data_IF_394749973447
#
_entry.id   IF_394749973447
#
_cell.length_a   1.000
_cell.length_b   1.000
_cell.length_c   1.000
_cell.angle_alpha   90.00
_cell.angle_beta   90.00
_cell.angle_gamma   90.00
#
_symmetry.space_group_name_H-M   'P 1'
#
loop_
_entity.id
_entity.type
_entity.pdbx_description
1 polymer ?
#
# COMPACT_ATOMS: atom_id res chain seq x y z
N UNK A 1 18.24 -1.22 16.44
CA UNK A 1 19.43 -2.59 15.81
C UNK A 1 20.04 -1.60 14.51
N UNK A 2 21.06 -2.05 14.42
CA UNK A 2 22.21 -1.30 13.41
C UNK A 2 21.76 -2.67 11.68
N UNK A 3 21.02 -1.64 10.95
CA UNK A 3 21.08 -2.94 9.31
C UNK A 3 22.45 -3.62 8.81
N UNK A 4 23.65 -2.33 8.84
CA UNK A 4 24.57 -3.02 8.76
C UNK A 4 25.07 -4.23 9.74
N UNK A 5 25.17 -4.71 10.38
CA UNK A 5 25.16 -5.34 11.17
C UNK A 5 24.71 -6.61 10.99
N UNK A 6 23.68 -7.06 10.62
CA UNK A 6 22.98 -7.97 9.64
C UNK A 6 22.72 -8.51 8.62
N UNK A 7 23.18 -7.60 7.48
CA UNK A 7 24.04 -7.72 6.33
C UNK A 7 25.09 -8.26 5.58
N UNK A 8 24.63 -8.94 4.75
CA UNK A 8 25.92 -9.52 4.23
C UNK A 8 26.54 -9.09 2.36
N UNK A 9 27.26 -8.68 2.09
CA UNK A 9 27.68 -8.28 0.71
C UNK A 9 27.02 -9.86 0.16
N UNK A 10 26.53 -9.92 -1.34
CA UNK A 10 26.33 -10.59 -2.13
C UNK A 10 27.02 -9.78 -3.13
N UNK A 11 27.84 -10.53 -3.85
CA UNK A 11 28.35 -9.83 -5.30
C UNK A 11 27.36 -10.42 -6.37
N UNK A 12 27.06 -11.81 -6.00
CA UNK A 12 26.40 -12.36 -7.05
C UNK A 12 25.04 -11.48 -7.46
N UNK A 13 24.35 -10.79 -6.36
CA UNK A 13 23.11 -9.87 -6.81
C UNK A 13 23.81 -8.54 -6.59
N UNK A 14 24.60 -8.35 -6.53
CA UNK A 14 25.26 -6.38 -6.33
C UNK A 14 24.10 -5.84 -5.39
N UNK A 15 24.20 -6.54 -3.95
CA UNK A 15 23.20 -6.37 -3.13
C UNK A 15 23.98 -6.52 -1.88
N UNK A 16 23.36 -6.29 -0.39
CA UNK A 16 23.27 -6.69 0.85
C UNK A 16 22.19 -7.83 1.18
N UNK A 17 22.34 -8.76 1.62
CA UNK A 17 21.25 -9.48 1.89
C UNK A 17 21.12 -9.77 3.62
N UNK A 18 20.20 -10.06 3.65
CA UNK A 18 20.00 -10.35 5.30
C UNK A 18 18.65 -10.97 4.96
N UNK A 19 17.90 -10.31 6.30
CA UNK A 19 16.28 -10.91 6.77
C UNK A 19 15.45 -10.07 7.52
N UNK A 20 14.47 -9.88 7.45
CA UNK A 20 13.42 -9.04 8.40
C UNK A 20 12.48 -9.87 8.19
N UNK A 21 11.43 -9.74 9.38
CA UNK A 21 10.31 -10.38 10.30
C UNK A 21 9.51 -9.21 9.80
N UNK A 22 8.22 -9.28 8.99
CA UNK A 22 7.20 -8.10 9.01
C UNK A 22 5.94 -8.64 9.15
N UNK A 23 5.23 -8.02 9.98
CA UNK A 23 4.15 -8.38 10.63
C UNK A 23 2.93 -7.45 9.30
N UNK A 24 1.59 -8.04 8.94
CA UNK A 24 1.03 -7.79 8.05
C UNK A 24 0.56 -9.12 6.94
N UNK A 25 1.59 -9.53 6.80
CA UNK A 25 1.77 -10.95 6.14
C UNK A 25 1.27 -12.16 6.38
N UNK A 26 0.32 -11.97 7.52
CA UNK A 26 0.09 -13.88 8.39
C UNK A 26 -0.83 -14.61 7.51
N UNK A 27 -1.77 -14.20 6.89
CA UNK A 27 -2.52 -14.42 5.94
C UNK A 27 -1.92 -14.96 4.46
N UNK A 28 -1.04 -14.29 4.11
CA UNK A 28 -0.62 -14.76 2.77
C UNK A 28 0.07 -16.08 2.43
N UNK A 29 -0.30 -16.62 1.72
CA UNK A 29 -0.28 -18.20 1.58
C UNK A 29 -0.43 -18.96 0.30
N UNK A 30 -0.13 -19.22 -0.26
CA UNK A 30 -0.25 -20.07 -1.80
C UNK A 30 -1.28 -21.14 -1.34
N UNK A 31 -2.16 -21.22 -1.28
CA UNK A 31 -3.33 -22.48 -0.83
C UNK A 31 -3.88 -22.94 -2.01
N UNK A 32 -4.12 -22.58 -3.33
CA UNK A 32 -5.00 -22.49 -4.12
C UNK A 32 -4.18 -22.65 -5.69
N UNK A 33 -4.26 -23.66 -6.42
CA UNK A 33 -3.50 -23.38 -7.57
C UNK A 33 -5.01 -23.43 -8.64
N UNK A 34 -4.85 -22.22 -9.43
CA UNK A 34 -5.73 -21.63 -10.29
C UNK A 34 -5.12 -21.64 -11.84
N UNK A 35 -6.25 -21.79 -13.05
CA UNK A 35 -5.96 -21.80 -14.28
C UNK A 35 -7.26 -21.13 -14.76
N UNK A 36 -8.00 -20.85 -16.05
CA UNK A 36 -8.81 -20.59 -16.63
C UNK A 36 -9.68 -21.51 -16.40
N UNK A 37 -9.65 -22.95 -16.61
CA UNK A 37 -9.89 -23.65 -16.63
C UNK A 37 -10.29 -24.82 -15.32
N UNK A 38 -9.67 -24.69 -14.56
CA UNK A 38 -9.85 -25.33 -13.17
C UNK A 38 -9.09 -24.49 -11.99
N UNK A 39 -9.58 -24.61 -10.62
CA UNK A 39 -9.14 -24.51 -9.21
C UNK A 39 -9.31 -25.43 -8.09
N UNK A 40 -7.67 -25.96 -7.82
CA UNK A 40 -8.00 -26.82 -6.96
C UNK A 40 -7.17 -26.04 -5.60
N UNK A 41 -6.79 -27.16 -4.59
CA UNK A 41 -6.05 -26.88 -3.53
C UNK A 41 -4.69 -26.83 -4.60
N UNK A 42 -3.50 -25.76 -4.10
CA UNK A 42 -2.05 -25.90 -4.29
C UNK A 42 -1.64 -27.44 -4.30
N UNK A 43 -0.19 -27.68 -5.29
CA UNK A 43 0.18 -29.02 -4.73
C UNK A 43 1.14 -28.98 -3.70
N UNK A 44 1.97 -27.53 -3.47
CA UNK A 44 3.12 -26.94 -2.50
C UNK A 44 1.98 -25.66 -2.18
N UNK A 45 1.78 -26.35 -0.95
CA UNK A 45 1.15 -24.87 0.00
C UNK A 45 2.03 -24.34 0.71
N UNK A 46 1.79 -23.34 0.64
CA UNK A 46 2.35 -22.12 1.49
C UNK A 46 1.32 -21.94 2.70
N UNK A 47 1.21 -22.80 3.34
CA UNK A 47 0.17 -21.98 4.52
C UNK A 47 0.38 -21.10 5.23
N UNK A 48 -0.83 -19.97 5.52
CA UNK A 48 -0.61 -18.82 6.37
C UNK A 48 0.30 -18.61 7.79
N UNK A 49 1.45 -18.12 7.98
CA UNK A 49 2.24 -17.96 9.53
C UNK A 49 1.26 -16.98 10.48
N UNK A 50 1.10 -17.72 11.44
CA UNK A 50 0.00 -17.24 12.23
C UNK A 50 1.11 -16.21 13.11
N UNK A 51 2.15 -15.66 12.36
CA UNK A 51 3.03 -14.25 13.21
C UNK A 51 3.81 -13.54 12.10
N UNK A 52 4.48 -12.95 12.64
CA UNK A 52 5.43 -12.48 11.83
C UNK A 52 5.96 -12.99 10.62
N UNK A 53 6.22 -12.84 9.44
CA UNK A 53 6.69 -14.04 8.46
C UNK A 53 8.65 -13.21 8.11
N UNK A 54 9.60 -14.22 8.43
CA UNK A 54 10.65 -13.84 7.70
C UNK A 54 11.11 -13.46 6.63
N UNK A 55 11.22 -12.22 5.89
CA UNK A 55 11.52 -12.41 4.65
C UNK A 55 13.05 -12.09 4.31
N UNK A 56 13.01 -12.42 2.96
CA UNK A 56 14.65 -12.61 2.68
C UNK A 56 14.48 -10.58 2.26
N UNK A 57 15.56 -9.63 3.01
CA UNK A 57 16.03 -8.66 3.14
C UNK A 57 17.21 -8.33 1.70
N UNK A 58 16.76 -8.03 0.79
CA UNK A 58 17.85 -7.35 -0.02
C UNK A 58 18.04 -5.82 -0.20
N UNK A 59 19.14 -4.83 0.21
CA UNK A 59 19.54 -3.62 -0.16
C UNK A 59 20.37 -3.48 -1.19
N UNK A 60 20.20 -2.91 -2.14
CA UNK A 60 20.75 -2.48 -3.77
C UNK A 60 22.25 -1.67 -3.41
N UNK A 61 23.09 -2.09 -3.64
CA UNK A 61 24.39 -1.99 -3.79
C UNK A 61 25.09 -1.33 -4.62
N UNK A 62 25.27 0.08 -4.72
CA UNK A 62 25.78 0.96 -5.93
C UNK A 62 27.44 0.85 -5.67
N UNK A 63 28.28 0.35 -6.71
CA UNK A 63 29.84 -0.12 -6.78
C UNK A 63 29.86 -1.13 -5.43
N UNK A 64 29.13 -2.15 -5.24
CA UNK A 64 29.66 -2.61 -3.62
C UNK A 64 29.28 -1.67 -2.25
N UNK A 65 29.44 -0.82 -2.53
CA UNK A 65 29.51 -0.23 -1.11
C UNK A 65 28.43 -0.49 -0.21
N UNK A 66 28.66 -0.12 1.38
CA UNK A 66 27.60 -0.13 2.34
C UNK A 66 26.33 0.61 1.66
N UNK A 67 24.89 -0.40 2.54
CA UNK A 67 23.99 0.41 2.34
C UNK A 67 23.73 2.33 2.76
N UNK A 68 23.36 3.14 2.60
CA UNK A 68 23.34 3.88 1.87
C UNK A 68 22.42 5.00 3.34
N UNK A 69 22.73 6.15 3.80
CA UNK A 69 21.69 6.25 5.05
C UNK A 69 20.57 6.49 4.57
N UNK A 70 19.66 6.96 3.29
CA UNK A 70 18.59 6.68 2.86
C UNK A 70 18.31 5.42 2.70
N UNK A 71 18.63 4.45 2.49
CA UNK A 71 18.23 2.88 2.63
C UNK A 71 18.24 2.32 4.24
N UNK A 72 19.13 3.07 5.05
CA UNK A 72 18.94 2.28 6.54
C UNK A 72 17.33 3.45 7.30
N UNK A 73 17.40 4.84 6.41
CA UNK A 73 16.20 5.62 6.90
C UNK A 73 15.17 4.67 6.29
N UNK A 74 14.75 4.20 5.24
CA UNK A 74 14.38 3.47 4.31
C UNK A 74 13.74 1.86 5.48
N UNK A 75 14.61 1.29 5.70
CA UNK A 75 14.46 0.65 6.77
C UNK A 75 13.88 0.75 7.75
N UNK A 76 14.08 1.35 8.77
CA UNK A 76 13.77 1.74 10.26
C UNK A 76 12.64 2.25 9.97
N UNK A 77 12.41 3.18 8.98
CA UNK A 77 10.89 3.32 8.20
C UNK A 77 9.80 2.10 8.33
N UNK A 78 10.48 1.27 7.30
CA UNK A 78 9.58 -0.44 7.07
C UNK A 78 9.46 -1.03 9.05
N UNK A 79 10.35 -0.85 9.47
CA UNK A 79 10.04 -1.62 11.00
C UNK A 79 9.55 -1.02 11.39
N UNK A 80 9.39 0.24 11.83
CA UNK A 80 8.76 1.32 12.71
C UNK A 80 7.12 1.27 12.04
N UNK A 81 6.94 1.07 10.74
CA UNK A 81 5.19 1.05 10.24
C UNK A 81 4.84 -0.09 9.10
N UNK A 82 5.17 -1.46 9.27
CA UNK A 82 5.48 -2.57 8.67
C UNK A 82 3.88 -2.65 8.01
N UNK A 83 3.17 -2.81 9.36
CA UNK A 83 1.57 -3.26 8.96
C UNK A 83 1.07 -2.12 7.96
N UNK A 84 1.10 -1.02 8.01
CA UNK A 84 0.50 -0.09 7.40
C UNK A 84 1.00 -0.26 5.91
N UNK A 85 2.40 -0.05 5.56
CA UNK A 85 3.04 -0.85 4.46
C UNK A 85 2.28 -1.77 3.74
N UNK A 86 2.39 -3.16 4.36
CA UNK A 86 2.16 -4.11 3.85
C UNK A 86 1.19 -4.01 3.51
N UNK A 87 -0.54 -3.52 4.35
CA UNK A 87 -1.07 -3.68 3.92
C UNK A 87 -2.11 -3.06 2.39
N UNK A 88 -0.98 -2.06 2.65
CA UNK A 88 -1.15 -0.49 0.94
C UNK A 88 -0.60 -1.37 0.25
N UNK A 89 0.84 -2.50 0.30
CA UNK A 89 1.36 -3.46 -0.68
C UNK A 89 0.21 -4.28 -1.20
N UNK A 90 -0.20 -5.02 -0.68
CA UNK A 90 -1.22 -6.18 -0.87
C UNK A 90 -2.66 -5.75 -1.12
N UNK A 91 -3.09 -4.56 -0.82
CA UNK A 91 -4.41 -3.67 -1.54
C UNK A 91 -3.97 -3.30 -2.59
N UNK A 92 -3.08 -3.19 -3.28
CA UNK A 92 -2.44 -2.46 -4.46
C UNK A 92 -2.41 -3.62 -5.63
N UNK A 93 -1.72 -4.32 -4.80
CA UNK A 93 -1.61 -6.15 -5.20
C UNK A 93 -2.67 -6.62 -5.54
N UNK A 94 -3.62 -7.13 -4.79
CA UNK A 94 -4.60 -7.31 -5.17
C UNK A 94 -5.25 -6.66 -6.44
N UNK A 95 -5.52 -4.80 -6.31
CA UNK A 95 -6.08 -4.49 -7.57
C UNK A 95 -5.86 -4.73 -8.87
N UNK A 96 -4.56 -4.83 -9.13
CA UNK A 96 -3.71 -4.64 -10.05
C UNK A 96 -4.05 -6.46 -10.66
N UNK A 97 -3.54 -7.53 -9.96
CA UNK A 97 -4.24 -8.74 -10.24
C UNK A 97 -5.67 -8.74 -10.84
N UNK A 98 -6.08 -8.23 -9.80
CA UNK A 98 -7.71 -8.50 -10.26
C UNK A 98 -8.16 -8.00 -11.68
N UNK A 99 -7.43 -7.24 -11.94
CA UNK A 99 -7.07 -6.25 -13.48
C UNK A 99 -6.80 -6.95 -14.34
N UNK A 100 -5.48 -7.97 -14.34
CA UNK A 100 -4.57 -7.91 -15.06
C UNK A 100 -5.10 -9.17 -15.60
N UNK A 101 -5.29 -10.70 -14.24
CA UNK A 101 -4.79 -11.63 -14.32
C UNK A 101 -6.70 -12.68 -14.27
N UNK A 102 -7.53 -12.19 -13.05
CA UNK A 102 -8.43 -12.57 -12.91
C UNK A 102 -9.09 -13.25 -14.09
N UNK A 103 -9.60 -12.23 -14.99
CA UNK A 103 -10.33 -13.17 -16.66
C UNK A 103 -9.44 -14.39 -17.12
N UNK A 104 -8.47 -14.46 -16.52
CA UNK A 104 -7.90 -15.40 -17.36
C UNK A 104 -6.93 -16.41 -16.60
N UNK A 105 -6.86 -16.28 -15.61
CA UNK A 105 -6.00 -17.40 -14.38
C UNK A 105 -7.46 -17.95 -14.03
N UNK A 106 -8.24 -17.47 -13.55
CA UNK A 106 -9.64 -18.03 -12.69
C UNK A 106 -10.54 -18.28 -13.60
N UNK A 107 -11.16 -19.43 -13.35
CA UNK A 107 -12.34 -20.20 -14.08
C UNK A 107 -13.48 -18.93 -13.74
N UNK A 108 -14.44 -18.85 -14.68
CA UNK A 108 -15.89 -18.42 -14.08
C UNK A 108 -16.73 -18.69 -13.82
N UNK A 109 -17.30 -18.10 -12.55
CA UNK A 109 -18.53 -18.35 -11.73
C UNK A 109 -19.54 -19.01 -12.37
N UNK A 110 -19.83 -19.37 -13.39
CA UNK A 110 -20.65 -19.91 -13.89
C UNK A 110 -20.02 -21.46 -14.56
N UNK A 111 -18.91 -21.63 -14.69
CA UNK A 111 -18.56 -23.00 -14.76
C UNK A 111 -18.29 -23.77 -13.77
N UNK A 112 -18.62 -23.16 -12.48
CA UNK A 112 -18.37 -23.71 -10.99
C UNK A 112 -19.66 -24.20 -10.53
N UNK A 113 -19.48 -24.86 -9.19
CA UNK A 113 -20.43 -25.56 -8.37
C UNK A 113 -20.31 -26.17 -7.46
N UNK A 114 -20.95 -25.91 -6.41
CA UNK A 114 -20.61 -26.05 -4.93
C UNK A 114 -19.87 -25.32 -4.26
N UNK A 115 -18.69 -26.28 -3.37
CA UNK A 115 -17.78 -25.46 -2.67
C UNK A 115 -16.44 -24.60 -3.71
N UNK A 116 -15.94 -25.18 -4.87
CA UNK A 116 -15.25 -24.34 -5.82
C UNK A 116 -15.87 -23.02 -6.12
N UNK A 117 -17.43 -22.97 -6.37
CA UNK A 117 -17.74 -21.62 -6.57
C UNK A 117 -17.59 -21.07 -5.17
N UNK A 118 -17.97 -21.49 -4.16
CA UNK A 118 -17.52 -21.05 -2.82
C UNK A 118 -16.13 -20.30 -2.54
N UNK A 119 -15.06 -21.61 -3.20
CA UNK A 119 -13.57 -20.43 -2.75
C UNK A 119 -13.43 -19.50 -4.15
N UNK A 120 -13.88 -19.73 -5.17
CA UNK A 120 -13.92 -18.76 -6.42
C UNK A 120 -14.35 -17.17 -6.13
N UNK A 121 -15.70 -17.27 -5.19
CA UNK A 121 -15.96 -15.80 -4.98
C UNK A 121 -15.50 -15.20 -3.57
N UNK A 122 -14.80 -16.58 -2.49
CA UNK A 122 -14.19 -15.85 -1.82
C UNK A 122 -12.62 -15.10 -2.05
N UNK A 123 -11.68 -15.56 -3.30
CA UNK A 123 -10.62 -15.58 -4.00
C UNK A 123 -10.84 -13.73 -4.46
N UNK A 124 -12.31 -13.43 -4.78
CA UNK A 124 -12.78 -12.17 -4.87
C UNK A 124 -12.66 -10.95 -4.08
N UNK A 125 -11.60 -11.59 -3.17
CA UNK A 125 -11.78 -10.32 -1.44
C UNK A 125 -10.25 -10.21 -1.23
N UNK A 126 -9.51 -9.64 -0.42
CA UNK A 126 -8.25 -9.27 -0.16
C UNK A 126 -7.68 -9.87 0.91
N UNK A 127 -8.87 -10.69 1.55
CA UNK A 127 -8.57 -12.37 2.42
C UNK A 127 -8.21 -13.15 1.50
N UNK A 128 -8.62 -13.65 0.65
CA UNK A 128 -9.19 -14.32 -0.18
C UNK A 128 -7.97 -14.27 -1.51
N UNK A 129 -7.47 -13.09 -1.94
CA UNK A 129 -6.44 -12.79 -2.94
C UNK A 129 -4.86 -12.92 -1.75
N UNK A 130 -5.06 -12.80 -0.64
CA UNK A 130 -3.46 -13.71 0.27
C UNK A 130 -3.57 -15.27 0.40
N UNK A 131 -4.67 -15.99 0.10
CA UNK A 131 -4.69 -17.43 -0.46
C UNK A 131 -4.21 -17.65 -1.68
N UNK A 132 -3.61 -16.50 -2.33
CA UNK A 132 -3.11 -16.81 -3.84
C UNK A 132 -1.66 -16.06 -4.02
N UNK A 133 -1.12 -15.46 -2.80
CA UNK A 133 -0.12 -15.20 -3.08
C UNK A 133 1.02 -15.43 -1.49
N UNK A 134 2.07 -15.47 -2.03
CA UNK A 134 3.25 -15.92 -0.96
C UNK A 134 4.25 -14.79 -0.95
N UNK A 135 4.61 -13.82 0.35
CA UNK A 135 5.29 -12.92 0.27
C UNK A 135 6.93 -13.79 0.04
N UNK A 136 7.82 -13.44 -0.45
CA UNK A 136 9.42 -13.66 -1.14
C UNK A 136 10.27 -12.71 -0.46
N UNK A 137 10.19 -11.62 -1.20
CA UNK A 137 11.68 -10.87 -0.93
C UNK A 137 11.04 -9.33 -0.64
N UNK A 138 12.06 -8.60 0.26
CA UNK A 138 11.52 -7.37 0.43
C UNK A 138 13.06 -6.77 -0.31
N UNK A 139 12.65 -5.65 -1.02
CA UNK A 139 14.01 -5.08 -1.81
C UNK A 139 14.27 -3.32 -1.62
N UNK A 140 15.55 -2.95 -0.83
CA UNK A 140 15.79 -1.84 -0.55
C UNK A 140 16.50 -1.22 -1.78
N UNK A 141 15.59 -0.05 -2.34
CA UNK A 141 16.38 0.35 -3.73
C UNK A 141 17.23 1.51 -3.61
N UNK A 142 18.44 1.77 -4.11
CA UNK A 142 19.44 2.62 -4.38
C UNK A 142 18.38 4.17 -4.72
N UNK A 143 17.57 3.92 -5.56
CA UNK A 143 16.83 5.19 -5.56
C UNK A 143 16.14 6.02 -4.73
N UNK A 144 15.94 6.98 -4.28
CA UNK A 144 15.22 7.46 -3.41
C UNK A 144 14.36 9.03 -3.58
N UNK A 145 13.50 9.31 -2.59
CA UNK A 145 12.53 10.13 -2.31
C UNK A 145 12.56 10.76 -1.36
N UNK A 146 12.76 12.63 -0.84
CA UNK A 146 12.49 12.86 -0.25
C UNK A 146 13.70 12.37 0.87
N UNK A 147 15.09 11.90 0.94
CA UNK A 147 15.88 10.76 1.64
C UNK A 147 15.64 9.82 2.27
N UNK A 148 14.57 9.07 1.55
CA UNK A 148 14.35 8.13 1.75
C UNK A 148 14.27 7.30 0.78
N UNK A 149 14.75 5.55 0.52
CA UNK A 149 14.99 5.06 -0.56
C UNK A 149 13.42 4.24 -0.68
N UNK A 150 12.95 3.90 -2.26
CA UNK A 150 12.16 3.44 -2.27
C UNK A 150 12.12 1.57 -1.34
N UNK A 151 11.17 1.19 -1.41
CA UNK A 151 11.07 -0.47 -1.12
C UNK A 151 10.10 -1.21 -2.37
N UNK A 152 10.82 -2.16 -2.82
CA UNK A 152 10.00 -3.08 -3.67
C UNK A 152 9.21 -4.26 -2.76
N UNK A 153 8.36 -5.16 -2.58
CA UNK A 153 7.47 -6.48 -2.41
C UNK A 153 7.31 -7.14 -2.97
N UNK A 154 8.20 -8.20 -3.42
CA UNK A 154 7.92 -9.13 -4.36
C UNK A 154 7.48 -10.49 -3.63
N UNK A 155 5.92 -10.96 -4.51
CA UNK A 155 5.58 -12.23 -4.36
C UNK A 155 5.14 -12.83 -4.92
N UNK A 156 5.30 -14.48 -4.48
CA UNK A 156 5.17 -15.20 -5.66
C UNK A 156 3.37 -15.37 -6.07
N UNK A 157 3.04 -15.82 -6.63
CA UNK A 157 1.47 -16.55 -6.86
C UNK A 157 0.76 -17.10 -7.97
N UNK A 158 0.06 -17.92 -7.77
CA UNK A 158 -0.67 -18.96 -8.40
C UNK A 158 -1.48 -18.43 -9.66
N UNK A 159 -1.30 -16.89 -9.84
CA UNK A 159 -2.22 -15.84 -10.74
C UNK A 159 -1.29 -16.08 -12.16
N UNK A 160 0.43 -15.72 -11.91
CA UNK A 160 1.88 -15.72 -12.82
C UNK A 160 2.33 -17.30 -11.91
N UNK A 161 2.68 -18.22 -12.16
CA UNK A 161 3.58 -18.90 -12.11
C UNK A 161 4.85 -18.38 -12.59
N UNK A 162 5.15 -18.15 -13.62
CA UNK A 162 6.40 -17.92 -14.32
C UNK A 162 7.17 -16.83 -13.33
N UNK A 163 6.47 -15.23 -12.97
CA UNK A 163 7.05 -14.26 -12.88
C UNK A 163 6.56 -13.79 -11.45
N UNK A 164 5.53 -14.20 -10.94
CA UNK A 164 5.00 -13.00 -9.70
C UNK A 164 4.79 -12.28 -9.86
N UNK A 165 4.80 -11.10 -8.30
CA UNK A 165 4.45 -10.14 -8.73
C UNK A 165 5.58 -9.21 -7.49
N UNK A 166 5.84 -8.14 -8.13
CA UNK A 166 6.55 -7.16 -7.66
C UNK A 166 5.35 -5.60 -7.14
N UNK A 167 5.49 -5.03 -5.85
CA UNK A 167 4.94 -4.34 -5.52
C UNK A 167 6.16 -2.62 -5.23
N UNK A 168 6.14 -1.90 -6.32
CA UNK A 168 6.82 -0.76 -5.39
C UNK A 168 6.37 -0.02 -4.45
N UNK A 169 6.92 0.49 -3.53
CA UNK A 169 6.48 1.64 -2.64
C UNK A 169 7.33 2.55 -2.29
N UNK A 170 6.94 4.00 -1.27
CA UNK A 170 7.50 5.05 -1.11
C UNK A 170 7.15 5.05 0.62
N UNK A 171 7.54 4.94 1.11
CA UNK A 171 6.89 4.72 2.85
C UNK A 171 5.62 4.00 2.81
N UNK A 172 4.53 4.30 3.36
CA UNK A 172 2.81 4.09 2.94
C UNK A 172 2.38 3.89 1.85
N UNK A 173 2.87 4.75 0.70
CA UNK A 173 2.53 4.94 -0.43
C UNK A 173 2.56 3.26 -1.42
N UNK A 174 1.85 2.75 -1.92
CA UNK A 174 2.42 2.09 -3.19
C UNK A 174 1.93 2.82 -4.59
N UNK A 175 3.22 2.69 -4.86
CA UNK A 175 3.56 3.40 -6.49
C UNK A 175 2.99 2.81 -7.95
N UNK A 176 3.80 1.74 -7.77
CA UNK A 176 4.07 0.29 -9.05
C UNK A 176 4.00 -0.48 -8.99
N UNK A 177 3.99 -1.01 -10.15
CA UNK A 177 3.76 -3.25 -10.04
C UNK A 177 4.47 -3.49 -11.27
N UNK A 178 5.07 -4.28 -11.08
CA UNK A 178 6.15 -5.24 -12.30
C UNK A 178 5.91 -6.62 -11.96
N UNK A 179 5.79 -7.50 -13.02
CA UNK A 179 6.82 -8.90 -12.23
C UNK A 179 7.61 -9.09 -11.38
N UNK A 180 7.81 -10.44 -10.80
CA UNK A 180 8.95 -10.22 -9.88
C UNK A 180 10.24 -9.94 -10.17
N UNK A 181 11.25 -9.24 -9.23
CA UNK A 181 12.43 -9.01 -9.86
C UNK A 181 12.19 -7.46 -10.58
N UNK A 182 11.34 -7.36 -11.18
CA UNK A 182 11.28 -6.02 -12.31
C UNK A 182 11.17 -5.14 -11.46
N UNK A 183 11.07 -4.95 -10.02
CA UNK A 183 11.17 -3.99 -9.03
C UNK A 183 9.66 -2.63 -8.85
N UNK A 184 8.89 -3.44 -9.17
CA UNK A 184 7.60 -2.82 -9.49
C UNK A 184 7.82 -2.01 -10.42
N UNK A 185 8.45 -2.38 -11.26
CA UNK A 185 8.32 -1.35 -12.74
C UNK A 185 9.23 0.01 -12.81
N UNK A 186 10.10 0.42 -11.98
CA UNK A 186 10.56 1.51 -11.55
C UNK A 186 9.64 2.40 -10.75
N UNK A 187 10.31 3.41 -10.03
CA UNK A 187 9.71 4.79 -9.83
C UNK A 187 9.16 5.58 -11.10
N UNK A 188 8.30 5.65 -11.19
CA UNK A 188 7.60 6.23 -12.21
C UNK A 188 8.27 7.64 -12.95
N UNK A 189 8.19 7.36 -14.38
CA UNK A 189 9.32 8.37 -15.03
C UNK A 189 9.02 9.57 -14.71
N UNK A 190 9.87 10.75 -14.61
CA UNK A 190 10.16 11.92 -13.80
C UNK A 190 8.77 12.86 -14.12
N UNK A 191 7.69 12.36 -12.79
CA UNK A 191 6.47 13.07 -12.93
C UNK A 191 6.52 14.78 -12.97
N UNK A 192 6.07 15.58 -13.93
CA UNK A 192 5.76 16.72 -14.32
C UNK A 192 5.86 17.70 -13.02
N UNK A 193 6.87 18.66 -13.19
CA UNK A 193 7.06 19.48 -12.67
C UNK A 193 5.92 20.06 -11.45
N UNK A 194 4.84 20.78 -12.38
CA UNK A 194 3.59 20.44 -11.86
C UNK A 194 2.92 19.54 -10.48
N UNK A 195 3.17 18.10 -11.37
CA UNK A 195 3.00 17.17 -10.47
C UNK A 195 3.33 16.73 -9.41
N UNK A 196 4.99 17.09 -9.30
CA UNK A 196 6.10 17.14 -7.98
C UNK A 196 5.12 17.76 -6.81
N UNK A 197 4.85 19.27 -7.30
CA UNK A 197 4.64 20.25 -6.57
C UNK A 197 3.48 19.51 -5.62
N UNK A 198 2.44 19.49 -6.77
CA UNK A 198 0.77 18.60 -6.11
C UNK A 198 1.45 17.42 -5.53
N UNK A 199 2.17 16.35 -6.05
CA UNK A 199 2.76 15.20 -4.60
C UNK A 199 3.11 15.76 -3.65
N UNK A 200 4.02 16.66 -3.73
CA UNK A 200 5.25 17.33 -2.29
C UNK A 200 3.95 18.16 -1.22
N UNK A 201 2.78 19.35 -1.60
CA UNK A 201 1.77 19.27 -1.01
C UNK A 201 0.91 18.31 -0.32
N UNK A 202 0.24 17.61 -1.21
CA UNK A 202 -0.34 16.03 -0.43
C UNK A 202 0.89 15.50 0.44
N UNK A 203 1.95 15.22 0.70
CA UNK A 203 2.65 14.96 1.27
C UNK A 203 3.00 15.50 2.81
N UNK A 204 3.09 16.83 2.49
CA UNK A 204 3.38 17.85 3.29
C UNK A 204 2.16 18.04 4.24
N UNK A 205 0.67 18.50 3.50
CA UNK A 205 -0.18 17.88 4.53
C UNK A 205 -0.99 16.74 5.03
N UNK A 206 -0.50 15.61 4.99
CA UNK A 206 -0.53 14.06 5.29
C UNK A 206 0.68 14.76 6.80
N UNK A 207 1.91 14.62 6.19
CA UNK A 207 3.16 14.66 7.77
C UNK A 207 2.16 16.30 8.42
N UNK A 208 1.10 16.84 8.48
CA UNK A 208 1.06 18.10 9.12
C UNK A 208 -0.18 17.83 9.90
N UNK A 209 -0.93 16.76 9.14
CA UNK A 209 -2.20 16.17 9.79
C UNK A 209 -2.05 15.43 10.89
N UNK A 210 -0.86 14.37 10.49
CA UNK A 210 -0.38 13.51 11.83
C UNK A 210 0.51 13.87 13.04
N UNK A 211 1.02 15.01 12.76
CA UNK A 211 1.61 16.17 13.86
C UNK A 211 0.22 16.75 14.53
N UNK A 212 -0.85 17.55 13.73
CA UNK A 212 -1.90 17.79 14.45
C UNK A 212 -2.24 17.12 15.53
N UNK A 213 -2.81 15.57 14.79
CA UNK A 213 -3.19 14.44 15.48
C UNK A 213 -2.75 14.07 16.41
N UNK A 214 -0.98 14.57 16.85
CA UNK A 214 -0.22 13.68 17.63
C UNK A 214 -0.26 15.40 18.78
N UNK A 215 -0.55 15.86 19.00
CA UNK A 215 -0.65 17.00 19.81
C UNK A 215 -2.05 17.46 20.56
N UNK A 216 -2.32 16.68 20.72
CA UNK A 216 -3.93 16.66 21.99
C UNK A 216 -3.20 15.87 23.17
N UNK A 217 -3.35 17.47 23.87
CA UNK A 217 -2.91 16.91 25.22
C UNK A 217 -4.15 17.69 26.21
N UNK A 218 -4.94 18.68 25.95
CA UNK A 218 -6.30 19.33 25.87
C UNK A 218 -7.18 19.77 25.33
N UNK A 219 -8.48 20.50 25.97
CA UNK A 219 -9.98 20.53 25.19
C UNK A 219 -9.22 21.73 24.41
N UNK A 220 -9.12 23.21 24.96
CA UNK A 220 -8.39 24.35 24.16
C UNK A 220 -7.21 23.95 22.40
N UNK A 221 -6.72 23.13 22.92
CA UNK A 221 -5.71 22.66 22.06
C UNK A 221 -6.91 21.60 20.81
N UNK A 222 -7.61 21.09 21.43
CA UNK A 222 -8.33 19.99 20.59
C UNK A 222 -9.49 20.93 19.85
N UNK A 223 -10.13 22.53 20.35
CA UNK A 223 -10.69 23.29 19.57
C UNK A 223 -10.12 23.96 18.34
N UNK A 224 -8.61 24.34 18.27
CA UNK A 224 -8.04 24.40 17.55
C UNK A 224 -7.88 23.91 16.61
N UNK A 225 -7.48 22.16 16.97
CA UNK A 225 -7.28 20.81 15.77
C UNK A 225 -8.38 21.01 15.21
N UNK A 226 -9.58 21.38 15.59
CA UNK A 226 -11.00 21.11 14.89
C UNK A 226 -10.79 22.20 13.77
N UNK A 227 -10.83 23.44 13.77
CA UNK A 227 -10.40 23.86 12.86
C UNK A 227 -9.88 24.20 12.07
N UNK A 228 -8.31 23.40 12.71
CA UNK A 228 -7.18 23.06 11.34
C UNK A 228 -7.41 22.40 10.64
N UNK A 229 -8.18 21.02 11.55
CA UNK A 229 -8.39 20.16 10.67
C UNK A 229 -9.41 20.36 9.22
N UNK A 230 -10.71 21.61 10.06
CA UNK A 230 -11.75 21.52 9.10
C UNK A 230 -10.73 22.94 7.38
N UNK A 231 -9.71 23.36 7.60
CA UNK A 231 -9.19 23.85 6.72
C UNK A 231 -8.46 23.30 5.82
N UNK A 232 -8.07 22.14 6.64
CA UNK A 232 -6.86 21.02 5.11
C UNK A 232 -7.94 20.22 5.05
N UNK A 233 -9.03 20.31 5.23
CA UNK A 233 -10.38 19.86 4.51
C UNK A 233 -10.83 20.65 3.26
N UNK A 234 -11.05 22.02 3.46
CA UNK A 234 -11.08 22.91 2.79
C UNK A 234 -10.11 22.96 1.49
N UNK A 235 -8.59 23.12 1.71
CA UNK A 235 -7.72 23.25 1.11
C UNK A 235 -7.60 22.09 0.24
N UNK A 236 -7.73 20.31 0.75
CA UNK A 236 -7.71 18.86 0.26
C UNK A 236 -9.10 18.96 -0.84
N UNK A 237 -10.10 19.67 -0.46
CA UNK A 237 -11.49 19.79 -1.37
C UNK A 237 -11.10 20.43 -2.34
N UNK A 238 -10.77 21.89 -2.31
CA UNK A 238 -10.26 22.48 -3.21
C UNK A 238 -9.00 21.92 -4.45
N UNK A 239 -8.02 21.20 -4.12
CA UNK A 239 -7.07 20.85 -4.59
C UNK A 239 -7.65 19.45 -5.62
N UNK A 240 -8.66 18.42 -4.75
CA UNK A 240 -9.43 17.82 -5.39
C UNK A 240 -10.33 18.38 -6.59
N UNK A 241 -10.75 19.74 -6.75
CA UNK A 241 -11.82 20.15 -8.09
C UNK A 241 -11.04 20.71 -9.06
N UNK A 242 -9.22 21.29 -8.34
CA UNK A 242 -8.54 21.63 -9.30
C UNK A 242 -7.98 20.51 -10.17
N UNK A 243 -7.84 19.18 -9.65
CA UNK A 243 -7.59 18.58 -10.26
C UNK A 243 -8.62 17.75 -10.74
N UNK A 244 -9.90 17.74 -10.84
CA UNK A 244 -11.17 17.20 -11.14
C UNK A 244 -11.11 17.75 -12.69
N UNK A 245 -10.65 19.02 -12.90
CA UNK A 245 -11.13 19.69 -13.94
C UNK A 245 -10.02 19.23 -15.14
N UNK A 246 -8.56 19.00 -14.72
CA UNK A 246 -7.85 18.70 -15.93
C UNK A 246 -7.57 17.32 -16.18
N UNK A 247 -9.21 16.83 -15.72
CA UNK A 247 -9.56 15.14 -16.07
C UNK A 247 -11.04 15.01 -16.69
N UNK A 248 -11.55 16.24 -17.78
CA UNK A 248 -12.38 16.22 -18.77
C UNK A 248 -12.71 14.94 -19.59
N UNK A 249 -13.33 14.55 -19.67
CA UNK A 249 -12.76 13.08 -20.65
C UNK A 249 -13.45 13.25 -22.27
N UNK A 250 -11.58 13.61 -22.58
CA UNK A 250 -12.09 13.56 -24.35
C UNK A 250 -10.78 13.40 -25.09
N UNK A 251 -9.60 12.85 -23.84
CA UNK A 251 -8.10 12.83 -24.57
C UNK A 251 -7.92 11.06 -23.83
N UNK A 252 -6.73 10.28 -24.82
CA UNK A 252 -6.55 8.90 -25.16
C UNK A 252 -5.98 9.27 -23.81
N UNK A 253 -5.22 9.83 -23.22
CA UNK A 253 -4.10 9.74 -21.89
C UNK A 253 -4.74 9.78 -20.41
N UNK A 254 -6.35 9.97 -20.58
CA UNK A 254 -7.48 10.01 -19.51
C UNK A 254 -7.66 8.55 -18.68
N UNK A 255 -8.02 7.39 -19.61
CA UNK A 255 -8.18 6.36 -20.01
C UNK A 255 -7.21 5.51 -18.84
N UNK A 256 -6.25 5.91 -18.93
CA UNK A 256 -4.72 5.05 -18.03
C UNK A 256 -4.54 5.61 -17.11
N UNK A 257 -5.54 6.59 -16.35
CA UNK A 257 -5.06 7.43 -14.68
C UNK A 257 -6.16 7.68 -14.14
N UNK A 258 -7.16 6.94 -14.65
CA UNK A 258 -8.60 7.14 -13.66
C UNK A 258 -8.88 6.36 -12.59
N UNK A 259 -8.17 4.47 -12.70
CA UNK A 259 -8.64 4.26 -11.17
C UNK A 259 -8.14 4.48 -9.94
N UNK A 260 -7.15 4.75 -10.27
CA UNK A 260 -6.17 4.97 -8.57
C UNK A 260 -6.60 6.11 -7.67
N UNK A 261 -6.90 7.18 -8.13
CA UNK A 261 -7.48 8.16 -7.53
C UNK A 261 -9.04 7.62 -7.60
N UNK A 262 -9.82 7.57 -7.75
CA UNK A 262 -11.12 6.48 -7.45
C UNK A 262 -11.41 5.64 -6.34
N UNK A 263 -10.18 4.80 -6.41
CA UNK A 263 -10.23 4.15 -5.10
C UNK A 263 -9.32 4.97 -3.83
N UNK A 264 -8.52 5.64 -3.95
CA UNK A 264 -8.11 6.85 -2.73
C UNK A 264 -9.08 7.44 -2.13
N UNK A 265 -10.28 7.76 -3.10
CA UNK A 265 -11.05 8.21 -2.88
C UNK A 265 -12.21 7.26 -1.72
N UNK A 266 -12.63 6.44 -1.85
CA UNK A 266 -13.61 5.68 -1.75
C UNK A 266 -12.96 4.50 -0.81
N UNK A 267 -11.56 4.51 -0.34
CA UNK A 267 -10.76 4.32 0.93
C UNK A 267 -10.82 5.26 1.85
N UNK A 268 -10.29 6.29 1.55
CA UNK A 268 -10.57 7.93 2.84
C UNK A 268 -12.44 7.78 3.21
N UNK A 269 -13.03 7.33 2.46
CA UNK A 269 -14.22 7.44 3.19
C UNK A 269 -14.99 6.07 3.70
N UNK A 270 -14.18 5.31 3.41
CA UNK A 270 -14.07 4.40 4.45
C UNK A 270 -13.65 4.24 5.51
N UNK A 271 -12.23 4.58 5.83
CA UNK A 271 -11.48 5.18 6.92
C UNK A 271 -12.45 5.67 7.76
N UNK A 272 -12.70 7.00 7.24
CA UNK A 272 -14.22 7.86 7.72
C UNK A 272 -14.99 6.86 8.62
N UNK A 273 -15.80 5.96 7.93
CA UNK A 273 -17.08 5.28 8.43
C UNK A 273 -16.51 3.86 9.29
N UNK A 274 -15.36 3.40 8.79
CA UNK A 274 -14.47 2.48 10.02
C UNK A 274 -14.15 2.81 11.27
N UNK A 275 -13.84 4.43 11.18
CA UNK A 275 -12.96 4.41 12.98
C UNK A 275 -14.40 5.40 13.61
N UNK A 276 -15.41 4.35 13.84
CA UNK A 276 -16.76 4.84 14.80
C UNK A 276 -16.49 5.76 15.51
N UNK A 277 -15.06 5.37 16.91
CA UNK A 277 -14.78 6.37 18.16
C UNK A 277 -14.70 7.62 17.34
N UNK A 278 -13.47 7.60 16.16
CA UNK A 278 -13.69 9.21 15.82
C UNK A 278 -14.52 9.90 15.76
N UNK A 279 -16.03 9.32 14.80
CA UNK A 279 -16.34 9.77 14.39
C UNK A 279 -17.81 10.27 15.90
N UNK A 280 -17.62 9.20 16.55
CA UNK A 280 -18.88 9.10 17.83
C UNK A 280 -18.20 10.29 18.57
N UNK A 281 -16.99 10.46 18.80
CA UNK A 281 -16.12 11.80 19.43
C UNK A 281 -16.46 13.17 18.85
N UNK A 282 -16.06 12.88 17.42
CA UNK A 282 -16.58 14.35 16.91
C UNK A 282 -18.15 15.00 16.45
N UNK A 283 -18.82 13.62 16.70
CA UNK A 283 -20.54 14.06 16.52
C UNK A 283 -21.06 14.07 17.99
N UNK A 284 -20.60 13.55 19.02
CA UNK A 284 -21.01 13.75 20.56
C UNK A 284 -20.41 15.51 20.64
N UNK A 285 -19.36 16.06 20.68
CA UNK A 285 -18.67 17.19 20.34
C UNK A 285 -19.26 18.40 19.45
N UNK A 286 -19.72 18.00 18.55
CA UNK A 286 -20.59 18.73 17.89
C UNK A 286 -22.22 19.02 18.12
N UNK A 287 -22.29 18.05 18.89
CA UNK A 287 -24.41 17.98 19.16
C UNK A 287 -23.60 18.54 20.61
N UNK A 288 -23.04 18.80 21.31
CA UNK A 288 -22.65 19.56 22.53
C UNK A 288 -22.68 21.28 21.96
N UNK A 289 -22.19 21.51 20.86
CA UNK A 289 -21.72 22.70 20.40
C UNK A 289 -23.00 23.27 19.62
N UNK A 290 -23.96 22.38 19.05
CA UNK A 290 -25.46 22.74 18.53
C UNK A 290 -26.38 23.38 20.05
N UNK A 291 -26.32 22.05 21.06
CA UNK A 291 -27.09 21.89 22.33
C UNK A 291 -26.00 23.84 23.07
N UNK A 292 -25.18 24.20 23.12
CA UNK A 292 -24.53 25.54 23.68
C UNK A 292 -25.12 26.53 22.87
N UNK A 293 -25.37 26.47 21.21
CA UNK A 293 -25.99 27.65 21.10
C UNK A 293 -26.65 27.67 20.57
N UNK A 294 -28.02 26.59 20.85
CA UNK A 294 -29.39 26.88 21.46
C UNK A 294 -30.18 27.51 22.47
N UNK A 295 -28.68 27.22 23.43
CA UNK A 295 -29.21 27.56 24.86
C UNK A 295 -28.80 29.22 25.46
N UNK A 296 -28.63 30.06 24.12
CA UNK A 296 -28.26 31.15 23.80
C UNK A 296 -29.70 32.01 22.93
#
# INVERSE_FOLDING_TARGET
>A
MNIIDEVNYDPEYEAWLGKVDLSGFESCGIMWDCDADYLSEASEKSEPNNGSVTLQLQIESVDGKPPTKEQEAAFEYLCANANPIVKAALKYAFQQCKSAYYSESLPELSSLDGEKRAIRKRLNTLDGFCELVEPNTVTILAEHKNKVSYIAFDFRTSLDYEHGISILTHRRKALNWAGAGERGGGPPETVSQEDQELIKKCIDCEEHYLELVTKVIDLESAERLAADIANVEYESKALINQTFLLFTPNSPQAQKRSPILGQRFSEFQRIWKDCPQAAQHLNLYLSECTAWKNSR
#
